data_IF_215908999402
#
_entry.id   IF_215908999402
#
_cell.length_a   1.000
_cell.length_b   1.000
_cell.length_c   1.000
_cell.angle_alpha   90.00
_cell.angle_beta   90.00
_cell.angle_gamma   90.00
#
_symmetry.space_group_name_H-M   'P 1'
#
loop_
_entity.id
_entity.type
_entity.pdbx_description
1 polymer ?
#
# COMPACT_ATOMS: atom_id res chain seq x y z
N UNK A 1 -17.67 2.60 -6.05
CA UNK A 1 -17.67 3.68 -6.42
C UNK A 1 -16.59 3.86 -7.25
N UNK A 2 -15.10 3.72 -6.67
CA UNK A 2 -13.99 4.00 -7.06
C UNK A 2 -13.71 3.31 -8.75
N UNK A 3 -14.18 2.49 -9.20
CA UNK A 3 -13.64 2.02 -10.06
C UNK A 3 -14.60 3.18 -11.11
N UNK A 4 -15.66 3.03 -11.48
CA UNK A 4 -16.18 3.75 -12.23
C UNK A 4 -15.60 5.32 -12.32
N UNK A 5 -15.15 5.33 -11.14
CA UNK A 5 -14.78 6.85 -11.70
C UNK A 5 -12.81 6.99 -12.10
N UNK A 6 -12.33 6.13 -12.42
CA UNK A 6 -11.07 5.82 -12.99
C UNK A 6 -11.47 5.97 -14.60
N UNK A 7 -12.46 5.00 -14.11
CA UNK A 7 -12.44 4.75 -16.19
C UNK A 7 -13.29 5.52 -16.59
N UNK A 8 -13.54 6.85 -16.00
CA UNK A 8 -14.04 8.19 -16.35
C UNK A 8 -12.68 8.61 -17.37
N UNK A 9 -11.38 8.86 -16.88
CA UNK A 9 -10.18 9.20 -16.98
C UNK A 9 -9.51 8.70 -18.26
N UNK A 10 -9.61 7.24 -17.21
CA UNK A 10 -8.93 6.12 -18.39
C UNK A 10 -8.86 4.48 -17.64
N UNK A 11 -8.51 3.96 -18.91
CA UNK A 11 -9.17 2.22 -19.16
C UNK A 11 -8.53 1.90 -17.60
N UNK A 12 -9.42 0.89 -17.27
CA UNK A 12 -8.98 0.41 -15.84
C UNK A 12 -7.43 -0.48 -15.64
N UNK A 13 -7.90 -0.95 -16.82
CA UNK A 13 -6.48 -2.03 -17.52
C UNK A 13 -4.52 -1.17 -17.80
N UNK A 14 -4.67 0.14 -17.35
CA UNK A 14 -3.78 0.90 -17.43
C UNK A 14 -3.23 1.16 -15.92
N UNK A 15 -4.19 0.89 -14.77
CA UNK A 15 -3.69 0.83 -13.44
C UNK A 15 -2.43 -0.02 -12.84
N UNK A 16 -1.49 0.78 -12.66
CA UNK A 16 -0.04 -0.49 -11.94
C UNK A 16 -0.05 0.17 -10.20
N UNK A 17 -0.61 1.53 -9.75
CA UNK A 17 0.14 1.80 -8.47
C UNK A 17 -1.33 2.44 -8.10
N UNK A 18 -1.87 2.08 -6.71
CA UNK A 18 -2.58 2.40 -6.36
C UNK A 18 -1.88 3.30 -4.56
N UNK A 19 -2.23 4.14 -4.75
CA UNK A 19 -1.46 5.70 -3.75
C UNK A 19 -2.89 5.55 -2.56
N UNK A 20 -2.34 4.92 -1.47
CA UNK A 20 -3.11 5.54 -0.01
C UNK A 20 -2.28 6.68 0.41
N UNK A 21 -2.68 7.86 1.31
CA UNK A 21 -1.87 8.98 1.55
C UNK A 21 -2.22 9.39 2.54
N UNK A 22 -1.53 10.59 3.25
CA UNK A 22 -2.23 11.18 4.62
C UNK A 22 -2.68 9.89 5.31
N UNK A 23 -2.25 9.00 5.95
CA UNK A 23 -2.39 7.94 6.86
C UNK A 23 -1.89 8.03 8.45
N UNK A 24 -3.13 8.81 8.89
CA UNK A 24 -3.34 9.42 9.72
C UNK A 24 -3.40 8.25 11.19
N UNK A 25 -2.77 8.21 12.47
CA UNK A 25 -2.06 7.27 13.49
C UNK A 25 -3.72 6.54 13.95
N UNK A 26 -5.10 6.82 13.49
CA UNK A 26 -5.82 5.95 13.78
C UNK A 26 -5.80 4.71 13.50
N UNK A 27 -5.26 4.05 12.05
CA UNK A 27 -5.57 3.04 11.32
C UNK A 27 -4.44 2.17 12.22
N UNK A 28 -3.81 2.07 13.15
CA UNK A 28 -2.55 1.60 13.56
C UNK A 28 -3.03 0.28 13.78
N UNK A 29 -3.06 -1.12 12.49
CA UNK A 29 -2.92 -2.18 13.21
C UNK A 29 -1.90 -2.61 13.59
N UNK A 30 -1.32 -3.07 14.75
CA UNK A 30 -0.70 -3.67 16.18
C UNK A 30 1.20 -4.15 15.18
N UNK A 31 0.47 -5.07 13.91
CA UNK A 31 1.56 -5.60 13.46
C UNK A 31 1.99 -4.76 11.90
N UNK A 32 1.35 -4.33 11.36
CA UNK A 32 2.03 -3.30 10.25
C UNK A 32 2.77 -2.12 11.31
N UNK A 33 2.36 -1.65 12.13
CA UNK A 33 3.06 -0.69 13.15
C UNK A 33 3.91 -1.04 13.70
N UNK A 34 4.30 -2.39 14.53
CA UNK A 34 5.00 -2.99 14.73
C UNK A 34 6.32 -2.89 13.94
N UNK A 35 6.35 -3.45 12.30
CA UNK A 35 6.99 -4.01 11.18
C UNK A 35 7.63 -2.67 10.75
N UNK A 36 6.70 -1.04 10.61
CA UNK A 36 7.46 0.04 10.80
C UNK A 36 8.02 0.67 11.79
N UNK A 37 7.49 0.71 13.23
CA UNK A 37 8.16 1.43 14.37
C UNK A 37 9.50 0.51 14.76
N UNK A 38 9.52 -0.81 14.54
CA UNK A 38 11.00 -1.51 14.76
C UNK A 38 12.17 -1.34 13.47
N UNK A 39 11.57 -0.82 12.22
CA UNK A 39 12.80 -0.18 11.67
C UNK A 39 12.72 1.41 11.45
N UNK A 40 12.23 2.11 12.12
CA UNK A 40 12.12 3.48 12.70
C UNK A 40 13.16 3.48 13.84
N UNK A 41 13.17 2.64 14.50
CA UNK A 41 14.32 2.45 15.61
C UNK A 41 15.57 2.08 15.37
N UNK A 42 15.85 1.65 14.41
CA UNK A 42 16.74 1.15 13.99
C UNK A 42 17.73 2.41 13.10
N UNK A 43 17.15 3.36 13.37
CA UNK A 43 18.45 5.02 13.04
C UNK A 43 18.18 5.16 11.61
N UNK A 44 17.28 4.41 10.97
CA UNK A 44 17.50 4.89 9.36
C UNK A 44 15.78 5.69 8.96
N UNK A 45 15.95 7.11 9.74
CA UNK A 45 15.24 8.14 9.30
C UNK A 45 14.37 8.02 7.59
N UNK A 46 13.62 7.76 8.40
CA UNK A 46 12.24 7.78 7.50
C UNK A 46 12.28 8.88 5.78
N UNK A 47 13.48 9.25 5.22
CA UNK A 47 13.49 10.10 4.02
C UNK A 47 13.54 9.10 3.06
N UNK A 48 13.55 8.34 2.77
CA UNK A 48 14.00 6.77 1.87
C UNK A 48 13.19 6.04 1.52
N UNK A 49 11.94 6.43 0.52
CA UNK A 49 11.04 5.12 -0.19
C UNK A 49 11.14 3.71 0.46
N UNK A 50 10.24 2.92 1.64
CA UNK A 50 10.70 1.27 1.49
C UNK A 50 10.07 0.88 0.80
N UNK A 51 10.37 -0.03 0.20
CA UNK A 51 9.88 -1.13 -1.25
C UNK A 51 9.83 -3.01 0.32
N UNK A 52 9.05 -3.26 0.56
CA UNK A 52 8.24 -4.56 0.77
C UNK A 52 7.58 -5.42 -0.45
N UNK A 53 8.12 -6.49 -0.75
CA UNK A 53 8.02 -7.23 -1.80
C UNK A 53 7.59 -8.96 -1.20
N UNK A 54 6.85 -9.71 -2.21
CA UNK A 54 6.36 -10.81 -2.07
C UNK A 54 7.23 -11.79 -1.89
N UNK A 55 7.72 -12.83 -1.54
CA UNK A 55 6.85 -13.55 0.01
C UNK A 55 7.35 -13.02 1.37
N UNK A 56 7.48 -11.87 1.69
CA UNK A 56 8.23 -11.62 2.88
C UNK A 56 7.40 -11.52 4.21
N UNK A 57 7.32 -11.64 4.99
CA UNK A 57 6.45 -11.92 6.29
C UNK A 57 6.15 -10.16 6.65
N UNK A 58 6.84 -9.14 5.99
CA UNK A 58 6.57 -7.73 5.97
C UNK A 58 5.31 -7.23 5.17
N UNK A 59 5.53 -8.01 4.02
CA UNK A 59 4.92 -7.65 2.91
C UNK A 59 3.32 -8.54 3.10
N UNK A 60 3.59 -9.54 3.95
CA UNK A 60 1.97 -10.52 4.27
C UNK A 60 1.68 -9.43 5.33
N UNK A 61 2.01 -8.73 6.53
CA UNK A 61 1.53 -8.35 7.43
C UNK A 61 1.08 -7.14 6.98
N UNK A 62 1.74 -6.24 5.88
CA UNK A 62 1.07 -4.87 5.19
C UNK A 62 -0.42 -4.66 4.86
N UNK A 63 -0.22 -6.31 3.87
CA UNK A 63 -1.20 -6.58 3.15
C UNK A 63 -2.61 -7.03 3.66
N UNK A 64 -2.02 -7.95 4.77
CA UNK A 64 -3.21 -8.25 5.58
C UNK A 64 -3.54 -6.68 6.52
N UNK A 65 -3.14 -6.18 6.42
CA UNK A 65 -3.69 -4.82 7.41
C UNK A 65 -4.98 -4.10 7.02
N UNK A 66 -5.35 -3.27 7.52
CA UNK A 66 -7.04 -2.79 7.30
C UNK A 66 -6.64 -1.99 5.35
N UNK A 67 -6.06 -1.09 5.73
CA UNK A 67 -5.63 -0.42 4.33
C UNK A 67 -5.18 -1.55 3.45
N UNK A 68 -4.45 -2.71 3.38
CA UNK A 68 -4.07 -3.51 2.62
C UNK A 68 -5.16 -4.49 1.95
N UNK A 69 -5.94 -4.88 3.43
CA UNK A 69 -7.08 -5.74 2.32
C UNK A 69 -8.28 -4.72 1.69
N UNK A 70 -8.05 -3.62 2.48
CA UNK A 70 -9.19 -2.42 1.35
C UNK A 70 -8.90 -2.47 -0.24
N UNK A 71 -7.27 -2.32 -0.41
CA UNK A 71 -6.63 -2.76 -1.15
C UNK A 71 -6.73 -3.48 -2.39
N UNK A 72 -6.69 -5.05 -1.61
CA UNK A 72 -6.63 -6.20 -2.01
C UNK A 72 -8.45 -6.23 -2.81
N UNK A 73 -9.21 -5.74 -1.81
CA UNK A 73 -10.84 -5.83 -2.29
C UNK A 73 -10.88 -4.92 -3.13
N UNK A 74 -10.16 -4.14 -3.54
CA UNK A 74 -10.79 -3.22 -4.49
C UNK A 74 -9.93 -3.69 -5.75
N UNK A 75 -8.86 -4.45 -5.63
CA UNK A 75 -8.75 -4.94 -6.87
C UNK A 75 -8.82 -6.25 -7.47
N UNK A 76 -9.66 -6.89 -6.45
CA UNK A 76 -10.85 -7.73 -6.79
C UNK A 76 -11.79 -8.08 -7.42
N UNK A 77 -12.36 -6.68 -6.74
CA UNK A 77 -13.87 -6.02 -7.37
C UNK A 77 -13.26 -5.42 -8.64
N UNK A 78 -12.32 -4.62 -9.11
CA UNK A 78 -12.37 -4.32 -10.45
C UNK A 78 -11.44 -5.16 -11.38
N UNK A 79 -10.88 -5.75 -11.14
CA UNK A 79 -10.54 -7.17 -11.90
C UNK A 79 -11.05 -8.20 -12.14
N UNK A 80 -11.33 -8.86 -10.95
CA UNK A 80 -11.65 -10.73 -10.45
C UNK A 80 -10.57 -10.65 -10.10
N UNK A 81 -11.14 -12.28 -9.41
CA UNK A 81 -9.59 -13.15 -9.27
C UNK A 81 -8.92 -13.42 -9.86
N UNK A 82 -7.75 -13.81 -9.56
CA UNK A 82 -6.26 -14.29 -10.68
C UNK A 82 -5.98 -13.39 -11.62
N UNK A 83 -6.48 -12.20 -11.97
CA UNK A 83 -6.31 -11.15 -13.00
C UNK A 83 -5.19 -10.65 -12.81
N UNK A 84 -5.54 -9.51 -11.58
CA UNK A 84 -3.94 -9.07 -11.26
C UNK A 84 -4.10 -9.00 -9.64
N UNK A 85 -2.61 -9.01 -9.60
CA UNK A 85 -2.23 -9.11 -7.92
C UNK A 85 -1.37 -7.84 -7.35
N UNK A 86 -1.17 -7.44 -5.85
CA UNK A 86 -0.37 -6.99 -5.92
C UNK A 86 1.53 -7.22 -5.14
N UNK A 87 2.16 -6.73 -6.03
CA UNK A 87 3.83 -7.25 -5.77
C UNK A 87 4.18 -6.54 -5.22
N UNK A 88 3.95 -5.63 -5.09
CA UNK A 88 4.73 -4.74 -3.86
C UNK A 88 4.00 -3.73 -3.13
N UNK A 89 4.26 -3.42 -1.95
CA UNK A 89 4.16 -2.32 -1.01
C UNK A 89 5.18 -1.37 -0.60
N UNK A 90 5.42 -0.29 -1.21
CA UNK A 90 5.91 1.18 -0.75
C UNK A 90 5.91 1.62 -0.25
N UNK A 91 6.56 1.99 0.92
CA UNK A 91 6.14 2.77 2.63
C UNK A 91 6.66 4.07 2.57
N UNK A 92 6.08 5.27 2.23
CA UNK A 92 6.81 6.50 2.36
C UNK A 92 6.67 7.96 2.92
N UNK A 93 7.47 8.93 3.55
CA UNK A 93 6.95 9.64 4.33
C UNK A 93 6.96 11.04 3.05
N UNK A 94 5.93 11.93 3.53
CA UNK A 94 6.19 13.06 2.57
C UNK A 94 6.92 14.10 2.97
N UNK A 95 7.91 14.91 2.38
CA UNK A 95 8.94 15.68 2.76
C UNK A 95 8.61 16.81 3.73
N UNK A 96 7.50 17.10 3.89
CA UNK A 96 6.85 18.67 4.45
C UNK A 96 6.52 17.83 5.67
N UNK A 97 6.09 16.54 6.33
CA UNK A 97 5.64 15.82 7.72
C UNK A 97 6.38 14.84 7.75
N UNK A 98 7.12 14.11 8.68
CA UNK A 98 7.59 12.90 9.00
C UNK A 98 6.52 12.17 9.77
N UNK A 99 5.19 13.10 9.96
CA UNK A 99 4.08 12.13 10.26
C UNK A 99 3.02 11.60 9.27
N UNK A 100 3.16 12.35 7.87
CA UNK A 100 2.04 11.79 6.67
C UNK A 100 2.78 10.62 5.95
N UNK A 101 2.71 9.23 6.55
CA UNK A 101 2.87 8.04 5.94
C UNK A 101 1.92 8.08 4.58
N UNK A 102 2.33 7.63 3.29
CA UNK A 102 1.83 7.09 2.32
C UNK A 102 2.12 6.00 1.90
N UNK A 103 1.49 5.59 1.43
CA UNK A 103 1.81 3.65 0.82
C UNK A 103 1.36 3.59 -0.43
N UNK A 104 1.98 3.05 -1.16
CA UNK A 104 1.91 2.71 -2.51
C UNK A 104 1.59 1.41 -2.73
N UNK A 105 1.13 0.51 -3.61
CA UNK A 105 0.72 -0.97 -3.65
C UNK A 105 0.69 -0.66 -5.38
N UNK A 106 2.06 -1.59 -5.41
CA UNK A 106 2.08 -1.58 -7.24
C UNK A 106 1.17 -3.57 -7.53
N UNK A 107 0.67 -2.93 -8.71
CA UNK A 107 -0.32 -4.07 -8.91
C UNK A 107 0.30 -4.72 -10.54
N UNK A 108 0.32 -5.76 -10.72
CA UNK A 108 0.57 -6.77 -11.75
C UNK A 108 -0.29 -8.01 -12.19
N UNK A 109 0.03 -8.20 -13.61
CA UNK A 109 -0.75 -9.34 -13.32
C UNK A 109 -0.63 -10.67 -12.83
N UNK A 110 -1.35 -11.34 -12.70
CA UNK A 110 -1.79 -12.74 -11.84
C UNK A 110 -0.58 -13.67 -12.02
#
# INVERSE_FOLDING_TARGET
>A
MTKAVYEIDFPLSTLQDIFVTNIVNADKNLAATRVLESRERLGSLITRPVGWEAPSVAFHALLGSRIGRLVSYFVLGAYGQDVKQVTRIVTFHSSDYRRNLNIRFDIEDA
#
